data_IF_595021261557
#
_entry.id   IF_595021261557
#
_cell.length_a   1.000
_cell.length_b   1.000
_cell.length_c   1.000
_cell.angle_alpha   90.00
_cell.angle_beta   90.00
_cell.angle_gamma   90.00
#
_symmetry.space_group_name_H-M   'P 1'
#
loop_
_entity.id
_entity.type
_entity.pdbx_description
1 polymer ?
#
# COMPACT_ATOMS: atom_id res chain seq x y z
N UNK A 1 64.18 -17.98 13.78
CA UNK A 1 63.25 -19.35 13.34
C UNK A 1 63.28 -19.05 11.64
N UNK A 2 63.26 -19.37 10.48
CA UNK A 2 63.61 -19.03 9.18
C UNK A 2 62.56 -19.27 8.29
N UNK A 3 62.55 -18.04 7.70
CA UNK A 3 61.05 -17.98 6.68
C UNK A 3 61.48 -18.85 5.20
N UNK A 4 60.43 -19.74 5.22
CA UNK A 4 60.72 -20.66 4.32
C UNK A 4 60.23 -19.98 3.20
N UNK A 5 61.09 -19.94 1.93
CA UNK A 5 61.06 -19.17 0.90
C UNK A 5 60.50 -20.51 -0.09
N UNK A 6 59.42 -20.41 -1.11
CA UNK A 6 58.94 -21.17 -1.80
C UNK A 6 59.75 -21.15 -2.78
N UNK A 7 60.25 -22.71 -3.57
CA UNK A 7 60.83 -22.07 -4.75
C UNK A 7 60.24 -21.66 -5.93
N UNK A 8 60.72 -20.34 -6.67
CA UNK A 8 59.49 -20.23 -7.95
C UNK A 8 59.35 -21.16 -9.27
N UNK A 9 58.44 -21.13 -9.74
CA UNK A 9 58.15 -22.53 -10.70
C UNK A 9 58.59 -22.22 -12.08
N UNK A 10 58.93 -23.14 -12.52
CA UNK A 10 60.24 -23.64 -13.74
C UNK A 10 58.83 -22.76 -15.37
N UNK A 11 59.01 -21.61 -15.57
CA UNK A 11 58.48 -21.06 -16.73
C UNK A 11 58.39 -19.63 -16.27
N UNK A 12 59.68 -18.67 -16.55
CA UNK A 12 59.42 -17.24 -16.97
C UNK A 12 58.87 -17.48 -18.60
N UNK A 13 58.28 -17.27 -19.00
CA UNK A 13 57.17 -17.02 -20.05
C UNK A 13 55.90 -16.62 -20.19
N UNK A 14 56.17 -15.38 -20.50
CA UNK A 14 54.94 -14.37 -20.66
C UNK A 14 54.02 -14.54 -21.23
N UNK A 15 53.27 -15.42 -21.08
CA UNK A 15 51.97 -16.11 -22.10
C UNK A 15 51.16 -16.65 -21.46
N UNK A 16 50.30 -16.41 -20.02
CA UNK A 16 49.41 -17.39 -19.63
C UNK A 16 48.37 -16.76 -20.07
N UNK A 17 46.93 -17.75 -20.59
CA UNK A 17 45.98 -17.51 -21.71
C UNK A 17 44.94 -17.06 -20.49
N UNK A 18 45.32 -17.31 -19.31
CA UNK A 18 44.21 -17.02 -18.39
C UNK A 18 44.25 -16.09 -17.72
N UNK A 19 45.32 -15.38 -18.08
CA UNK A 19 45.98 -13.67 -17.42
C UNK A 19 45.27 -12.13 -18.60
N UNK A 20 44.95 -12.90 -19.47
CA UNK A 20 44.36 -11.86 -20.25
C UNK A 20 43.25 -10.98 -20.25
N UNK A 21 43.42 -9.99 -19.40
CA UNK A 21 42.54 -9.13 -19.42
C UNK A 21 41.25 -8.67 -20.36
N UNK A 22 39.91 -8.51 -20.13
CA UNK A 22 39.94 -8.17 -21.55
C UNK A 22 39.47 -6.66 -21.75
N UNK A 23 40.05 -5.86 -22.10
CA UNK A 23 39.91 -4.22 -21.81
C UNK A 23 38.56 -3.81 -22.36
N UNK A 24 37.64 -4.78 -22.99
CA UNK A 24 36.01 -4.45 -22.83
C UNK A 24 35.16 -4.62 -21.71
N UNK A 25 35.76 -5.37 -21.05
CA UNK A 25 35.23 -5.92 -19.31
C UNK A 25 35.16 -4.71 -18.91
N UNK A 26 33.51 -4.46 -18.36
CA UNK A 26 32.74 -3.54 -17.24
C UNK A 26 31.99 -4.51 -16.22
N UNK A 27 31.99 -3.91 -15.29
CA UNK A 27 31.23 -4.59 -13.96
C UNK A 27 29.88 -4.08 -14.41
N UNK A 28 28.74 -5.28 -14.35
CA UNK A 28 27.08 -4.69 -14.80
C UNK A 28 26.56 -4.40 -13.35
N UNK A 29 26.16 -3.28 -12.98
CA UNK A 29 25.36 -2.76 -11.93
C UNK A 29 24.20 -2.98 -11.74
N UNK A 30 23.46 -2.55 -10.58
CA UNK A 30 22.96 -3.41 -10.32
C UNK A 30 21.20 -2.88 -10.64
N UNK A 31 21.42 -1.62 -11.51
CA UNK A 31 20.38 -1.12 -12.30
C UNK A 31 19.86 -1.50 -13.30
N UNK A 32 21.00 -2.57 -14.20
CA UNK A 32 20.82 -3.72 -15.37
C UNK A 32 20.03 -4.69 -15.10
N UNK A 33 20.45 -4.75 -14.02
CA UNK A 33 19.41 -6.67 -13.88
C UNK A 33 17.80 -6.83 -13.99
N UNK A 34 16.98 -6.64 -14.72
CA UNK A 34 15.57 -6.71 -15.12
C UNK A 34 15.86 -8.48 -14.74
N UNK A 35 14.90 -9.13 -13.70
CA UNK A 35 14.67 -10.49 -13.69
C UNK A 35 14.75 -11.06 -14.77
N UNK A 36 15.67 -12.43 -15.12
CA UNK A 36 16.19 -13.08 -16.22
C UNK A 36 14.98 -14.33 -15.99
N UNK A 37 14.35 -14.16 -17.40
CA UNK A 37 13.16 -15.24 -17.55
C UNK A 37 13.86 -16.64 -17.37
N UNK A 38 13.67 -17.47 -16.56
CA UNK A 38 14.59 -19.04 -16.43
C UNK A 38 14.18 -19.52 -17.50
N UNK A 39 13.60 -19.20 -18.86
CA UNK A 39 13.12 -20.59 -19.79
C UNK A 39 13.55 -19.91 -21.16
N UNK A 40 14.55 -18.64 -20.86
CA UNK A 40 15.42 -17.72 -21.76
C UNK A 40 17.01 -18.94 -22.10
N UNK A 41 17.56 -18.65 -23.27
CA UNK A 41 18.90 -19.13 -22.73
C UNK A 41 19.89 -18.51 -22.37
N UNK A 42 21.18 -18.70 -22.09
CA UNK A 42 21.85 -17.56 -22.33
C UNK A 42 22.26 -17.51 -23.56
N UNK A 43 23.03 -15.72 -23.79
CA UNK A 43 23.50 -15.46 -25.01
C UNK A 43 22.59 -14.67 -26.03
N UNK A 44 21.29 -14.54 -25.85
CA UNK A 44 20.21 -13.92 -26.75
C UNK A 44 20.15 -12.25 -25.81
N UNK A 45 20.14 -11.61 -26.77
CA UNK A 45 20.51 -9.93 -26.44
C UNK A 45 18.72 -9.80 -25.78
N UNK A 46 18.38 -8.68 -24.73
CA UNK A 46 17.53 -8.74 -24.37
C UNK A 46 16.58 -8.14 -26.10
N UNK A 47 15.61 -8.26 -25.55
CA UNK A 47 14.28 -7.04 -26.20
C UNK A 47 14.50 -6.18 -26.07
N UNK A 48 14.82 -4.80 -26.82
CA UNK A 48 15.19 -3.19 -26.58
C UNK A 48 13.84 -2.79 -25.61
N UNK A 49 14.19 -2.11 -25.05
CA UNK A 49 13.35 -1.97 -24.23
C UNK A 49 12.09 -0.44 -25.14
N UNK A 50 11.26 -0.73 -24.86
CA UNK A 50 10.03 -0.01 -25.60
C UNK A 50 10.14 1.51 -25.27
N UNK A 51 9.89 2.39 -26.47
CA UNK A 51 9.90 3.32 -26.22
C UNK A 51 9.22 4.43 -25.51
N UNK A 52 10.14 5.60 -25.08
CA UNK A 52 9.40 6.45 -24.30
C UNK A 52 7.68 6.68 -24.61
N UNK A 53 7.45 6.92 -26.32
CA UNK A 53 6.75 7.37 -26.47
C UNK A 53 5.32 5.89 -26.73
N UNK A 54 5.67 5.02 -26.35
CA UNK A 54 4.45 4.02 -26.24
C UNK A 54 4.14 3.97 -24.52
N UNK A 55 4.69 4.70 -24.33
CA UNK A 55 4.56 5.18 -22.15
C UNK A 55 3.25 6.23 -21.85
N UNK A 56 2.97 6.69 -23.36
CA UNK A 56 2.80 7.78 -22.93
C UNK A 56 0.83 8.01 -23.01
N UNK A 57 0.45 8.21 -21.83
CA UNK A 57 -0.98 8.52 -21.77
C UNK A 57 -2.01 8.75 -23.21
N UNK A 58 -2.89 7.71 -23.63
CA UNK A 58 -3.48 8.09 -24.83
C UNK A 58 -4.06 9.61 -24.63
N UNK A 59 -4.07 10.72 -25.59
CA UNK A 59 -4.53 11.82 -25.78
C UNK A 59 -6.11 11.86 -26.16
N UNK A 60 -6.59 12.28 -24.56
CA UNK A 60 -8.11 12.18 -24.69
C UNK A 60 -8.64 13.06 -25.14
N UNK A 61 -9.72 13.30 -26.11
CA UNK A 61 -10.21 13.97 -27.18
C UNK A 61 -10.73 15.22 -26.38
N UNK A 62 -11.00 16.40 -26.84
CA UNK A 62 -11.01 17.34 -26.29
C UNK A 62 -12.75 17.68 -26.25
N UNK A 63 -13.56 16.66 -26.42
CA UNK A 63 -14.66 16.87 -26.62
C UNK A 63 -15.19 15.96 -25.06
N UNK A 64 -13.91 15.21 -24.32
CA UNK A 64 -13.99 15.03 -22.98
C UNK A 64 -14.25 15.63 -21.90
N UNK A 65 -13.46 17.35 -22.38
CA UNK A 65 -13.66 17.78 -21.57
C UNK A 65 -14.85 18.84 -21.46
N UNK A 66 -15.09 18.77 -22.09
CA UNK A 66 -16.59 19.82 -22.89
C UNK A 66 -17.91 18.74 -22.00
N UNK A 67 -17.76 17.89 -21.94
CA UNK A 67 -18.56 16.45 -21.46
C UNK A 67 -18.32 17.45 -20.03
N UNK A 68 -17.66 17.03 -19.54
CA UNK A 68 -17.20 17.17 -18.03
C UNK A 68 -17.74 18.94 -17.56
N UNK A 69 -17.56 19.65 -18.52
CA UNK A 69 -17.77 21.17 -18.07
C UNK A 69 -19.63 21.52 -17.95
N UNK A 70 -20.00 20.66 -19.03
CA UNK A 70 -21.37 20.41 -19.07
C UNK A 70 -22.00 20.05 -18.39
N UNK A 71 -22.02 18.96 -17.55
CA UNK A 71 -21.99 17.92 -16.12
C UNK A 71 -21.93 18.87 -14.90
N UNK A 72 -20.82 19.23 -14.71
CA UNK A 72 -20.63 20.52 -13.91
C UNK A 72 -21.95 21.59 -13.49
N UNK A 73 -21.64 22.19 -15.12
CA UNK A 73 -22.53 23.35 -14.97
C UNK A 73 -24.17 22.94 -15.02
N UNK A 74 -24.04 21.73 -15.54
CA UNK A 74 -25.91 21.50 -15.37
C UNK A 74 -26.50 20.73 -13.67
N UNK A 75 -25.14 20.58 -12.91
CA UNK A 75 -25.30 20.28 -11.26
C UNK A 75 -25.49 21.41 -10.66
N UNK A 76 -24.56 22.30 -10.97
CA UNK A 76 -24.17 23.91 -10.58
C UNK A 76 -25.41 24.47 -10.43
N UNK A 77 -26.35 24.73 -11.76
CA UNK A 77 -27.63 25.38 -12.04
C UNK A 77 -28.99 24.41 -11.17
N UNK A 78 -28.62 23.23 -10.84
CA UNK A 78 -29.56 21.96 -10.20
C UNK A 78 -29.39 22.85 -8.69
N UNK A 79 -28.51 22.95 -8.25
CA UNK A 79 -28.04 22.98 -6.40
C UNK A 79 -28.26 24.69 -6.62
N UNK A 80 -27.97 25.39 -7.72
CA UNK A 80 -28.75 27.21 -7.00
C UNK A 80 -29.97 27.03 -7.29
N UNK A 81 -30.58 26.60 -8.17
CA UNK A 81 -32.32 26.28 -8.75
C UNK A 81 -33.04 25.88 -7.13
N UNK A 82 -32.44 24.78 -6.78
CA UNK A 82 -32.87 24.45 -5.15
C UNK A 82 -32.59 25.32 -4.01
N UNK A 83 -31.41 26.30 -4.09
CA UNK A 83 -31.53 26.85 -3.09
C UNK A 83 -32.58 28.33 -2.95
N UNK A 84 -32.74 28.37 -4.72
CA UNK A 84 -33.58 29.84 -4.46
C UNK A 84 -35.72 29.60 -4.55
N UNK A 85 -35.64 28.46 -5.19
CA UNK A 85 -37.07 27.54 -5.42
C UNK A 85 -37.13 26.41 -3.73
N UNK A 86 -37.44 27.26 -3.11
CA UNK A 86 -37.94 26.64 -1.69
C UNK A 86 -39.38 25.92 -2.15
N UNK A 87 -39.54 24.26 -2.28
CA UNK A 87 -40.42 23.89 -1.88
C UNK A 87 -40.05 22.16 -1.70
N UNK A 88 -40.61 21.56 -0.24
CA UNK A 88 -40.98 20.94 -0.01
C UNK A 88 -40.05 18.91 -0.33
N UNK A 89 -40.25 18.72 1.30
CA UNK A 89 -39.84 17.02 1.26
C UNK A 89 -41.33 16.49 0.73
N UNK A 90 -40.70 15.41 -0.26
CA UNK A 90 -41.20 14.40 -0.14
C UNK A 90 -41.13 12.84 0.69
N UNK A 91 -41.04 12.43 1.43
CA UNK A 91 -41.24 10.95 2.12
C UNK A 91 -41.44 9.91 0.82
N UNK A 92 -40.38 8.87 1.48
CA UNK A 92 -40.59 7.73 0.65
C UNK A 92 -40.18 7.25 -0.67
N UNK A 93 -39.16 6.17 -0.94
CA UNK A 93 -39.27 5.59 -1.98
C UNK A 93 -38.04 4.98 -2.26
N UNK A 94 -36.95 4.13 -1.45
CA UNK A 94 -36.23 3.10 -1.17
C UNK A 94 -35.91 2.21 -0.18
N UNK A 95 -36.21 0.90 -0.50
CA UNK A 95 -36.37 0.06 0.44
C UNK A 95 -36.97 -1.65 -0.25
N UNK A 96 -36.31 -2.72 -0.11
CA UNK A 96 -35.61 -3.52 0.93
C UNK A 96 -34.23 -3.82 0.68
N UNK A 97 -33.92 -4.22 1.68
CA UNK A 97 -32.77 -5.21 1.99
C UNK A 97 -31.26 -4.67 1.67
N UNK A 98 -30.16 -5.28 2.36
CA UNK A 98 -30.21 -6.23 3.77
C UNK A 98 -30.15 -5.36 5.25
N UNK A 99 -31.20 -5.58 5.80
CA UNK A 99 -30.77 -5.45 7.59
C UNK A 99 -29.61 -6.33 7.50
N UNK A 100 -28.56 -6.25 7.89
CA UNK A 100 -27.44 -6.64 8.54
C UNK A 100 -27.86 -6.51 10.10
N UNK A 101 -28.93 -7.51 10.74
CA UNK A 101 -29.15 -7.73 12.03
C UNK A 101 -27.25 -8.02 12.96
N UNK A 102 -26.48 -6.92 13.23
CA UNK A 102 -25.57 -7.13 13.97
C UNK A 102 -25.78 -6.14 14.86
N UNK A 103 -25.87 -7.84 15.76
CA UNK A 103 -26.27 -7.76 17.11
C UNK A 103 -24.95 -6.59 17.33
N UNK A 104 -25.68 -5.78 18.33
CA UNK A 104 -24.60 -4.54 19.25
C UNK A 104 -23.46 -5.34 20.03
N UNK A 105 -22.65 -5.72 19.53
CA UNK A 105 -21.48 -5.99 20.38
C UNK A 105 -21.00 -4.72 20.96
N UNK A 106 -20.83 -4.37 22.40
CA UNK A 106 -20.32 -3.73 23.54
C UNK A 106 -19.92 -2.45 23.16
N UNK A 107 -20.43 -1.25 22.58
CA UNK A 107 -20.10 0.22 22.77
C UNK A 107 -19.18 0.22 21.63
N UNK A 108 -19.44 0.21 19.62
CA UNK A 108 -18.76 0.73 19.14
C UNK A 108 -18.47 2.43 19.32
N UNK A 109 -17.30 2.60 19.36
CA UNK A 109 -16.59 4.31 19.65
C UNK A 109 -16.69 5.54 18.67
N UNK A 110 -17.42 4.73 17.54
CA UNK A 110 -17.65 5.93 16.14
C UNK A 110 -16.69 5.99 15.34
N UNK A 111 -15.28 5.49 15.80
CA UNK A 111 -14.22 5.61 14.94
C UNK A 111 -13.89 4.19 14.34
N UNK A 112 -14.65 3.80 13.14
CA UNK A 112 -14.73 2.68 12.18
C UNK A 112 -14.94 2.53 10.98
N UNK A 113 -15.09 1.85 9.98
CA UNK A 113 -14.95 2.10 8.58
C UNK A 113 -14.96 0.59 7.93
N UNK A 114 -15.99 0.02 7.49
CA UNK A 114 -16.31 -1.30 6.47
C UNK A 114 -14.80 -1.03 6.01
N UNK A 115 -14.25 -2.49 5.66
CA UNK A 115 -13.04 -3.00 4.38
C UNK A 115 -14.11 -4.06 3.78
N UNK A 116 -13.24 -3.63 2.09
CA UNK A 116 -13.43 -5.06 1.53
C UNK A 116 -12.21 -5.52 0.61
N UNK A 117 -11.85 -6.89 0.08
CA UNK A 117 -10.77 -7.06 -0.81
C UNK A 117 -9.60 -7.69 0.35
N UNK A 118 -10.18 -8.40 0.97
CA UNK A 118 -9.59 -8.99 2.01
C UNK A 118 -10.33 -9.81 2.81
N UNK A 119 -11.58 -10.45 2.14
CA UNK A 119 -13.29 -10.71 3.08
C UNK A 119 -13.72 -8.97 3.22
N UNK A 120 -14.71 -9.21 4.01
CA UNK A 120 -15.49 -8.21 4.04
C UNK A 120 -15.45 -8.23 5.79
N UNK A 121 -15.63 -7.03 6.06
CA UNK A 121 -15.55 -6.68 7.76
C UNK A 121 -15.56 -4.79 8.09
N UNK A 122 -15.13 -5.34 9.20
CA UNK A 122 -15.06 -3.54 9.75
C UNK A 122 -13.74 -3.69 10.69
N UNK A 123 -13.18 -2.53 10.29
CA UNK A 123 -12.01 -1.86 11.08
C UNK A 123 -12.13 -0.87 11.85
N UNK A 124 -12.15 -0.59 12.91
CA UNK A 124 -11.83 -0.11 14.38
C UNK A 124 -10.79 0.52 14.77
N UNK A 125 -10.61 1.71 15.48
CA UNK A 125 -9.60 2.51 16.60
C UNK A 125 -10.46 2.02 17.75
N UNK A 126 -10.48 1.37 18.49
CA UNK A 126 -11.08 1.53 19.89
C UNK A 126 -10.46 2.34 20.92
N UNK A 127 -9.13 3.26 20.76
CA UNK A 127 -8.42 3.79 21.77
C UNK A 127 -7.21 4.22 20.89
N UNK A 128 -6.60 5.35 21.46
CA UNK A 128 -5.05 5.30 20.61
C UNK A 128 -5.21 6.56 22.28
N UNK A 129 -3.41 6.32 22.63
CA UNK A 129 -2.58 7.77 23.43
C UNK A 129 -1.35 7.62 22.84
N UNK A 130 -0.95 9.52 23.06
CA UNK A 130 0.14 9.71 22.54
C UNK A 130 1.61 9.54 23.89
N UNK A 131 2.40 9.33 23.83
CA UNK A 131 3.70 9.69 24.83
C UNK A 131 4.93 9.75 24.39
N UNK A 132 5.03 11.59 23.99
CA UNK A 132 6.11 11.67 23.09
C UNK A 132 5.75 11.42 21.51
N UNK A 133 7.02 10.88 21.32
CA UNK A 133 7.08 10.64 19.56
C UNK A 133 6.42 8.84 19.57
N UNK A 134 5.77 8.51 20.56
CA UNK A 134 5.28 6.79 20.41
C UNK A 134 3.56 7.13 20.30
N UNK A 135 2.71 6.26 19.45
CA UNK A 135 1.76 5.99 19.44
C UNK A 135 1.17 4.74 19.81
N UNK A 136 0.76 4.82 21.04
CA UNK A 136 -0.29 3.44 21.27
C UNK A 136 -2.02 3.40 20.98
N UNK A 137 -2.03 2.30 20.32
CA UNK A 137 -3.12 2.19 19.17
C UNK A 137 -4.04 1.32 19.14
N UNK A 138 -5.34 1.14 20.57
CA UNK A 138 -5.76 -0.39 20.51
C UNK A 138 -6.90 -0.42 19.37
N UNK A 139 -6.93 -1.68 18.31
CA UNK A 139 -7.79 -1.59 17.31
C UNK A 139 -8.42 -3.01 17.21
N UNK A 140 -9.38 -3.04 16.24
CA UNK A 140 -10.63 -3.93 16.66
C UNK A 140 -10.27 -4.33 15.27
N UNK A 141 -10.91 -4.82 14.12
CA UNK A 141 -10.76 -6.06 12.98
C UNK A 141 -11.75 -7.20 13.28
N UNK A 142 -13.10 -7.02 12.48
CA UNK A 142 -13.98 -8.28 12.42
C UNK A 142 -14.11 -8.22 11.27
N UNK A 143 -14.45 -10.03 11.08
CA UNK A 143 -14.61 -10.39 9.42
C UNK A 143 -15.93 -10.79 9.45
N UNK A 144 -16.86 -10.80 8.61
CA UNK A 144 -18.42 -11.07 8.50
C UNK A 144 -18.07 -13.01 8.25
N UNK A 145 -17.10 -13.46 7.51
CA UNK A 145 -17.36 -14.38 7.01
C UNK A 145 -15.64 -15.19 6.78
N UNK A 146 -14.90 -16.34 7.22
CA UNK A 146 -14.25 -16.91 6.96
C UNK A 146 -13.08 -16.60 7.73
N UNK A 147 -11.27 -16.33 7.25
CA UNK A 147 -10.77 -16.51 8.94
C UNK A 147 -9.31 -15.75 7.59
N UNK A 148 -8.71 -14.73 7.83
CA UNK A 148 -8.26 -13.71 6.88
C UNK A 148 -7.23 -13.04 7.96
N UNK A 149 -5.85 -12.91 7.52
CA UNK A 149 -4.68 -12.18 8.28
C UNK A 149 -4.35 -11.02 7.58
N UNK A 150 -4.33 -9.82 8.23
CA UNK A 150 -3.84 -8.68 8.24
C UNK A 150 -2.72 -8.14 8.85
N UNK A 151 -2.17 -6.79 8.02
CA UNK A 151 -1.35 -5.99 8.75
C UNK A 151 -1.78 -4.52 8.84
N UNK A 152 -1.01 -3.63 9.61
CA UNK A 152 -1.35 -2.24 9.52
C UNK A 152 0.53 -1.57 9.47
N UNK A 153 -0.04 -0.04 9.02
CA UNK A 153 0.95 0.60 9.07
C UNK A 153 0.15 2.66 9.54
N UNK A 154 0.94 3.28 10.08
CA UNK A 154 0.72 4.68 9.68
C UNK A 154 0.95 5.36 8.85
N UNK A 155 0.64 6.54 8.73
CA UNK A 155 1.77 7.73 8.09
C UNK A 155 1.21 8.96 8.31
N UNK A 156 2.05 10.09 8.48
CA UNK A 156 2.06 11.34 8.82
C UNK A 156 1.33 11.96 7.60
N UNK A 157 -0.09 12.89 8.00
CA UNK A 157 -0.60 13.46 7.26
C UNK A 157 0.06 14.70 6.48
N UNK A 158 0.86 15.12 7.31
CA UNK A 158 1.96 16.24 6.60
C UNK A 158 3.05 15.76 5.60
N UNK A 159 3.76 15.13 6.35
CA UNK A 159 4.78 14.51 5.51
C UNK A 159 4.97 13.46 4.73
N UNK A 160 4.25 12.92 4.74
CA UNK A 160 3.88 11.37 4.12
C UNK A 160 4.59 10.08 4.74
N UNK A 161 5.27 10.48 5.47
CA UNK A 161 6.75 9.42 6.34
C UNK A 161 5.65 8.16 6.96
N UNK A 162 5.59 6.97 6.20
CA UNK A 162 5.15 5.70 6.36
C UNK A 162 6.28 5.26 7.61
N UNK A 163 5.05 4.75 8.26
CA UNK A 163 5.98 3.03 10.21
C UNK A 163 5.21 2.60 10.47
N UNK A 164 6.05 1.63 10.09
CA UNK A 164 5.35 0.16 10.72
C UNK A 164 5.42 -0.03 12.34
N UNK A 165 5.02 -0.58 12.91
CA UNK A 165 4.37 -0.90 14.14
C UNK A 165 5.97 -1.82 14.58
N UNK A 166 6.21 -1.55 16.01
CA UNK A 166 7.24 -2.23 16.77
C UNK A 166 6.80 -3.38 17.20
N UNK A 167 5.82 -3.82 17.69
CA UNK A 167 4.74 -5.15 18.02
C UNK A 167 3.83 -6.01 17.08
N UNK A 168 3.88 -5.62 16.32
CA UNK A 168 2.79 -6.25 15.50
C UNK A 168 2.98 -6.52 13.99
N UNK A 169 3.39 -7.12 13.26
CA UNK A 169 3.43 -7.41 11.89
C UNK A 169 2.47 -7.64 11.20
N UNK A 170 1.67 -8.78 11.50
CA UNK A 170 0.26 -9.07 11.05
C UNK A 170 -0.27 -10.05 12.15
N UNK A 171 -1.88 -9.93 11.87
CA UNK A 171 -3.09 -10.58 13.08
C UNK A 171 -3.84 -11.02 12.33
N UNK A 172 -4.52 -12.19 13.05
CA UNK A 172 -5.66 -12.85 12.07
C UNK A 172 -7.12 -12.40 12.63
N UNK A 173 -7.99 -12.22 11.67
CA UNK A 173 -9.52 -12.24 12.42
C UNK A 173 -10.37 -13.47 11.85
N UNK A 174 -11.38 -13.82 12.05
CA UNK A 174 -12.04 -15.01 11.88
C UNK A 174 -13.73 -14.46 12.25
N UNK A 175 -14.67 -15.32 11.42
CA UNK A 175 -16.21 -14.87 11.92
C UNK A 175 -16.16 -15.54 13.13
N UNK A 176 -16.77 -14.24 14.29
CA UNK A 176 -17.33 -14.61 15.05
C UNK A 176 -16.34 -14.42 16.35
N UNK A 177 -14.83 -14.42 15.95
CA UNK A 177 -14.04 -13.90 16.75
C UNK A 177 -13.11 -12.46 16.42
N UNK A 178 -13.68 -11.20 16.37
CA UNK A 178 -12.82 -10.40 16.41
C UNK A 178 -11.57 -10.16 16.89
N UNK A 179 -10.12 -9.99 16.47
CA UNK A 179 -9.24 -9.63 16.73
C UNK A 179 -8.72 -8.14 17.45
N UNK A 180 -8.78 -8.03 18.42
CA UNK A 180 -8.90 -6.54 19.15
C UNK A 180 -7.40 -7.02 19.90
N UNK A 181 -6.12 -6.04 19.58
CA UNK A 181 -5.33 -5.19 19.92
C UNK A 181 -4.75 -4.77 20.37
N UNK A 182 -3.30 -3.79 20.95
CA UNK A 182 -2.82 -2.94 21.01
C UNK A 182 -1.91 -3.18 20.02
N UNK A 183 -1.20 -1.84 19.31
CA UNK A 183 -0.35 -1.88 18.84
C UNK A 183 0.18 -0.28 18.62
N UNK A 184 1.75 -0.41 19.35
CA UNK A 184 2.89 0.29 19.13
C UNK A 184 3.46 1.04 17.39
N UNK A 185 3.52 2.14 17.71
CA UNK A 185 4.15 3.32 16.41
C UNK A 185 5.46 3.75 16.93
N UNK A 186 6.14 4.17 16.99
CA UNK A 186 7.56 5.11 16.93
C UNK A 186 7.61 6.24 15.93
N UNK A 187 6.75 7.15 16.05
CA UNK A 187 6.22 8.14 15.13
C UNK A 187 6.25 9.30 15.55
N UNK A 188 6.98 10.43 15.04
CA UNK A 188 6.40 11.69 15.66
C UNK A 188 4.58 11.93 16.12
N UNK A 189 4.54 12.67 16.86
CA UNK A 189 3.19 12.97 17.33
C UNK A 189 2.26 14.19 16.39
N UNK A 190 1.59 14.03 15.38
CA UNK A 190 1.12 14.33 14.25
C UNK A 190 -0.58 13.51 13.90
N UNK A 191 -1.06 14.33 13.12
CA UNK A 191 -2.38 14.00 12.23
C UNK A 191 -1.78 13.21 11.74
N UNK A 192 -2.43 11.26 11.87
CA UNK A 192 -1.76 10.47 11.01
C UNK A 192 -3.05 9.68 10.78
N UNK A 193 -2.73 8.73 9.53
CA UNK A 193 -3.83 8.25 9.05
C UNK A 193 -3.46 6.81 9.18
N UNK A 194 -4.30 5.60 10.11
CA UNK A 194 -3.42 3.84 10.34
C UNK A 194 -4.44 3.53 9.34
N UNK A 195 -3.34 2.69 8.43
CA UNK A 195 -4.08 1.82 6.96
C UNK A 195 -4.06 0.19 7.47
N UNK A 196 -5.16 -0.20 7.53
CA UNK A 196 -5.29 -1.94 7.24
C UNK A 196 -5.07 -2.55 5.91
N UNK A 197 -4.39 -3.11 6.20
CA UNK A 197 -4.04 -4.11 4.96
C UNK A 197 -3.93 -5.59 4.83
N UNK A 198 -3.31 -6.27 3.85
CA UNK A 198 -2.87 -7.42 3.70
C UNK A 198 -1.83 -7.98 4.24
N UNK A 199 -1.77 -9.11 4.92
CA UNK A 199 -0.24 -9.42 5.49
C UNK A 199 0.66 -9.03 4.83
N UNK A 200 0.93 -8.98 3.31
CA UNK A 200 2.05 -8.84 2.57
C UNK A 200 2.28 -7.07 2.64
N UNK A 201 1.79 -5.74 3.26
CA UNK A 201 1.19 -4.79 3.02
C UNK A 201 1.61 -4.12 2.00
N UNK A 202 1.36 -4.84 0.77
CA UNK A 202 1.01 -4.22 -0.36
C UNK A 202 -0.23 -3.85 -0.83
N UNK A 203 -1.94 -4.14 -0.19
CA UNK A 203 -2.93 -3.47 -0.63
C UNK A 203 -3.37 -3.13 0.74
N UNK A 204 -3.71 -2.08 0.50
CA UNK A 204 -4.36 -1.02 1.53
C UNK A 204 -5.55 -1.49 1.18
N UNK A 205 -6.83 -2.02 2.87
CA UNK A 205 -7.90 -2.10 2.49
C UNK A 205 -8.56 -1.35 2.77
N UNK A 206 -9.00 -0.51 3.92
CA UNK A 206 -9.46 0.57 4.38
C UNK A 206 -8.16 1.27 4.98
N UNK A 207 -8.56 2.94 6.03
CA UNK A 207 -7.74 3.39 6.71
C UNK A 207 -8.67 4.54 7.50
N UNK A 208 -8.13 4.63 9.19
CA UNK A 208 -8.74 5.40 9.74
C UNK A 208 -7.70 6.95 10.27
N UNK A 209 -8.36 8.03 10.44
CA UNK A 209 -7.67 8.74 11.04
C UNK A 209 -7.40 8.73 12.66
N UNK A 210 -6.06 9.42 12.68
CA UNK A 210 -5.69 9.19 14.56
C UNK A 210 -5.48 11.20 14.28
N UNK A 211 -5.65 11.56 15.21
CA UNK A 211 -4.98 12.93 15.82
C UNK A 211 -3.87 13.28 16.59
N UNK A 212 -3.31 14.32 16.27
CA UNK A 212 -2.23 14.12 16.72
C UNK A 212 -2.23 15.53 18.16
#
# INVERSE_FOLDING_TARGET
MSNAQWPPPPGNGNNSPWASQDPSWRPTQFHDAQGRDPRQPFGQQPPAPPSYEDLQPPKRPRSTLFIVLGVVAVIAVVIVGMQFLGAASPESGASPSAAATAEPSPERTGNFIPFEGNGDGIFEIVGYSWNGDQLDLRIRVEVEQGDYAFAIFAFTNETRLSYDPVDMRAFSAREGQPYEGTVTFIMPRADSTIVLTTPSGRVALNALPVKG
#
